data_IF_178305972861
#
_entry.id   IF_178305972861
#
_cell.length_a   1.000
_cell.length_b   1.000
_cell.length_c   1.000
_cell.angle_alpha   90.00
_cell.angle_beta   90.00
_cell.angle_gamma   90.00
#
_symmetry.space_group_name_H-M   'P 1'
#
loop_
_entity.id
_entity.type
_entity.pdbx_description
1 polymer ?
#
# COMPACT_ATOMS: atom_id res chain seq x y z
N UNK A 1 3.29 17.99 1.82
CA UNK A 1 3.54 17.07 0.74
C UNK A 1 1.77 17.45 0.13
N UNK A 2 1.73 17.26 -1.06
CA UNK A 2 0.12 17.11 -1.05
C UNK A 2 -0.62 16.19 -0.92
N UNK A 3 -1.83 16.44 -0.78
CA UNK A 3 -2.78 15.39 -0.31
C UNK A 3 -2.24 14.04 -1.36
N UNK A 4 -2.86 14.31 -2.50
CA UNK A 4 -2.71 12.95 -3.41
C UNK A 4 -0.80 12.53 -3.66
N UNK A 5 -0.06 13.11 -3.04
CA UNK A 5 0.94 12.13 -2.88
C UNK A 5 1.47 11.42 -1.51
N UNK A 6 0.48 12.08 -0.49
CA UNK A 6 0.17 11.20 0.81
C UNK A 6 -0.25 9.87 0.32
N UNK A 7 -1.70 9.79 -0.54
CA UNK A 7 -2.42 8.77 -0.84
C UNK A 7 -2.20 7.89 -1.53
N UNK A 8 -0.73 8.39 -2.25
CA UNK A 8 -0.19 7.21 -3.48
C UNK A 8 0.73 6.56 -2.70
N UNK A 9 1.31 6.86 -1.50
CA UNK A 9 2.35 6.15 -0.66
C UNK A 9 2.14 4.61 -0.55
N UNK A 10 3.52 4.20 -0.64
CA UNK A 10 3.27 2.90 -0.36
C UNK A 10 4.09 2.01 0.34
N UNK A 11 4.70 1.21 0.64
CA UNK A 11 5.08 0.53 1.82
C UNK A 11 6.94 0.21 1.05
N UNK A 12 6.88 -0.03 -0.44
CA UNK A 12 8.07 -0.15 -0.88
C UNK A 12 8.63 1.64 -1.35
N UNK A 13 7.63 2.31 -0.93
CA UNK A 13 8.11 4.11 -0.79
C UNK A 13 8.75 4.66 0.03
N UNK A 14 8.53 3.77 1.77
CA UNK A 14 9.23 3.69 2.79
C UNK A 14 10.70 3.09 3.35
N UNK A 15 11.51 3.97 3.26
CA UNK A 15 12.66 3.17 3.90
C UNK A 15 12.92 3.11 5.17
N UNK A 16 12.62 2.30 6.33
CA UNK A 16 12.91 2.38 7.35
C UNK A 16 14.20 2.85 8.07
N UNK A 17 15.00 1.75 7.90
CA UNK A 17 15.91 1.52 8.36
C UNK A 17 16.98 3.38 7.86
N UNK A 18 16.60 4.06 6.80
CA UNK A 18 17.51 5.36 6.87
C UNK A 18 16.38 6.10 7.14
N UNK A 19 14.87 5.28 7.58
CA UNK A 19 14.17 6.67 7.80
C UNK A 19 13.74 7.65 6.72
N UNK A 20 13.86 7.09 5.57
CA UNK A 20 13.53 8.58 4.29
C UNK A 20 11.86 7.83 3.65
N UNK A 21 11.56 8.71 3.30
CA UNK A 21 10.37 8.52 2.46
C UNK A 21 10.68 9.06 0.80
N UNK A 22 10.63 8.21 0.11
CA UNK A 22 10.06 8.47 -1.66
C UNK A 22 9.23 8.99 -2.44
N UNK A 23 8.95 10.10 -2.80
CA UNK A 23 7.78 10.86 -2.78
C UNK A 23 7.99 11.26 -4.69
N UNK A 24 6.86 11.15 -5.01
CA UNK A 24 7.01 11.62 -6.82
C UNK A 24 5.66 10.92 -7.16
N UNK A 25 5.21 10.10 -6.67
CA UNK A 25 3.67 9.34 -7.03
C UNK A 25 2.87 9.97 -6.90
N UNK A 26 1.33 10.22 -7.99
CA UNK A 26 0.15 10.84 -7.07
C UNK A 26 -1.03 9.48 -7.46
N UNK A 27 -2.21 10.19 -6.58
CA UNK A 27 -2.93 9.35 -6.61
C UNK A 27 -4.19 9.91 -7.69
N UNK A 28 -4.76 9.37 -8.69
CA UNK A 28 -5.15 9.98 -9.51
C UNK A 28 -6.72 9.38 -9.95
N UNK A 29 -7.68 9.75 -10.49
CA UNK A 29 -8.70 9.03 -11.44
C UNK A 29 -8.52 9.60 -12.66
N UNK A 30 -9.13 8.12 -13.15
CA UNK A 30 -8.41 7.99 -14.27
C UNK A 30 -10.31 8.17 -14.74
N UNK A 31 -10.56 8.22 -16.17
CA UNK A 31 -11.64 7.47 -17.02
C UNK A 31 -12.62 5.75 -16.21
N UNK A 32 -13.89 6.29 -16.15
CA UNK A 32 -14.67 5.63 -15.05
C UNK A 32 -14.78 5.32 -14.01
N UNK A 33 -14.03 6.25 -13.20
CA UNK A 33 -13.58 6.79 -12.22
C UNK A 33 -12.91 5.66 -11.14
N UNK A 34 -11.82 5.08 -12.26
CA UNK A 34 -10.80 4.19 -12.46
C UNK A 34 -9.48 4.96 -11.10
N UNK A 35 -9.43 4.51 -9.95
CA UNK A 35 -8.33 5.19 -9.24
C UNK A 35 -6.98 4.35 -9.60
N UNK A 36 -6.24 5.23 -9.93
CA UNK A 36 -4.46 4.94 -10.04
C UNK A 36 -3.55 5.87 -9.65
N UNK A 37 -2.30 5.06 -9.42
CA UNK A 37 -1.06 5.26 -8.81
C UNK A 37 -0.40 6.31 -10.27
N UNK A 38 -0.16 7.17 -10.43
CA UNK A 38 0.86 7.81 -11.43
C UNK A 38 2.14 7.92 -10.89
N UNK A 39 3.10 7.34 -11.39
CA UNK A 39 4.68 7.36 -11.40
C UNK A 39 5.33 8.82 -12.05
N UNK A 40 5.91 9.18 -11.81
CA UNK A 40 6.62 10.74 -12.70
C UNK A 40 7.43 9.67 -13.54
N UNK A 41 7.52 10.88 -14.47
CA UNK A 41 8.08 10.44 -15.36
C UNK A 41 9.24 9.83 -15.83
N UNK A 42 9.92 10.74 -14.88
CA UNK A 42 11.56 10.83 -14.53
C UNK A 42 12.02 10.46 -13.13
N UNK A 43 13.14 10.03 -12.99
CA UNK A 43 13.47 9.72 -11.33
C UNK A 43 13.80 11.04 -10.92
N UNK A 44 14.20 12.22 -11.62
CA UNK A 44 14.79 13.32 -11.31
C UNK A 44 13.65 14.21 -10.58
N UNK A 45 11.93 13.43 -11.32
CA UNK A 45 10.56 14.26 -10.21
C UNK A 45 10.59 13.16 -9.32
N UNK A 46 11.34 12.64 -8.64
CA UNK A 46 11.11 12.22 -7.13
C UNK A 46 12.37 12.92 -5.82
N UNK A 47 11.66 13.10 -4.86
CA UNK A 47 12.30 13.49 -3.57
C UNK A 47 12.22 12.27 -2.66
N UNK A 48 13.21 12.25 -1.76
CA UNK A 48 13.49 11.79 -0.79
C UNK A 48 13.60 12.79 0.32
N UNK A 49 12.33 12.48 1.60
CA UNK A 49 11.50 13.51 2.74
C UNK A 49 13.07 12.16 3.85
N UNK A 50 13.44 13.32 4.94
CA UNK A 50 13.40 12.74 5.87
C UNK A 50 12.26 13.39 7.02
N UNK A 51 11.10 12.18 7.21
CA UNK A 51 9.85 13.07 8.07
C UNK A 51 10.01 12.48 9.76
N UNK A 52 11.05 12.17 10.06
CA UNK A 52 11.08 12.17 11.49
C UNK A 52 10.95 10.99 12.44
N UNK A 53 11.33 10.20 13.39
CA UNK A 53 11.67 9.16 14.31
C UNK A 53 10.01 8.67 14.36
N UNK A 54 9.35 9.66 14.83
CA UNK A 54 8.11 9.67 15.34
C UNK A 54 7.21 9.71 13.82
N UNK A 55 6.99 9.87 13.24
CA UNK A 55 6.34 9.63 11.75
C UNK A 55 6.69 7.67 11.66
N UNK A 56 7.79 7.43 11.44
CA UNK A 56 8.55 6.44 11.14
C UNK A 56 8.11 5.36 12.11
N UNK A 57 7.86 5.23 13.23
CA UNK A 57 7.39 4.40 14.32
C UNK A 57 5.82 4.53 13.92
N UNK A 58 5.46 5.91 13.94
CA UNK A 58 3.88 5.73 13.32
C UNK A 58 3.42 4.56 12.42
N UNK A 59 4.48 4.91 11.07
CA UNK A 59 3.69 4.08 9.86
C UNK A 59 4.05 2.66 10.38
N UNK A 60 5.31 2.50 11.24
CA UNK A 60 5.38 1.04 11.46
C UNK A 60 4.08 0.32 12.13
N UNK A 61 3.93 0.88 12.96
CA UNK A 61 2.64 0.12 13.78
C UNK A 61 1.61 0.90 13.16
N UNK A 62 1.43 1.53 12.12
CA UNK A 62 0.52 0.79 10.78
C UNK A 62 0.38 -0.10 10.10
N UNK A 63 1.87 -0.17 9.55
CA UNK A 63 1.51 -1.34 8.98
C UNK A 63 1.72 -2.43 9.65
N UNK A 64 1.93 -2.91 11.04
CA UNK A 64 1.33 -3.66 11.76
C UNK A 64 -0.33 -4.26 11.68
N UNK A 65 -0.61 -3.02 12.38
CA UNK A 65 -2.10 -2.49 12.23
C UNK A 65 -2.93 -3.48 11.20
N UNK A 66 -2.24 -3.08 9.85
CA UNK A 66 -2.79 -3.47 8.76
C UNK A 66 -2.65 -4.70 8.53
N UNK A 67 -1.48 -5.65 8.92
CA UNK A 67 -1.53 -7.12 8.80
C UNK A 67 -2.32 -7.99 9.61
N UNK A 68 -2.38 -7.04 10.97
CA UNK A 68 -3.49 -7.60 12.42
C UNK A 68 -5.08 -8.07 11.26
N UNK A 69 -5.16 -6.69 10.98
CA UNK A 69 -6.58 -6.62 10.64
C UNK A 69 -7.05 -7.36 9.31
N UNK A 70 -5.70 -8.26 8.52
CA UNK A 70 -6.23 -9.10 7.02
C UNK A 70 -6.09 -9.99 8.02
N UNK A 71 -5.47 -10.54 9.18
CA UNK A 71 -5.30 -11.88 9.53
C UNK A 71 -6.60 -11.98 10.26
N UNK A 72 -7.06 -11.29 11.06
CA UNK A 72 -8.21 -11.36 11.50
C UNK A 72 -9.37 -11.66 10.95
N UNK A 73 -9.30 -10.81 10.07
CA UNK A 73 -10.75 -10.94 8.83
C UNK A 73 -10.39 -12.35 8.43
N UNK A 74 -9.62 -12.81 7.59
CA UNK A 74 -9.21 -14.26 7.49
C UNK A 74 -10.07 -15.16 8.46
N UNK A 75 -9.29 -15.47 9.53
CA UNK A 75 -9.88 -16.15 10.22
C UNK A 75 -11.05 -16.09 10.65
N UNK A 76 -11.73 -15.05 11.03
CA UNK A 76 -13.38 -14.94 10.88
C UNK A 76 -14.31 -15.48 9.85
N UNK A 77 -13.76 -15.21 8.67
CA UNK A 77 -14.12 -15.89 7.59
C UNK A 77 -14.28 -17.36 7.52
N UNK A 78 -13.14 -17.72 8.05
CA UNK A 78 -13.18 -19.10 7.80
C UNK A 78 -13.62 -20.05 8.69
N UNK A 79 -13.82 -19.15 10.35
CA UNK A 79 -15.07 -19.58 11.29
C UNK A 79 -16.18 -19.69 10.85
N UNK A 80 -16.92 -19.11 9.92
CA UNK A 80 -18.48 -18.44 9.67
C UNK A 80 -18.34 -19.22 8.48
N UNK A 81 -17.63 -20.33 7.73
CA UNK A 81 -17.53 -20.90 6.59
C UNK A 81 -18.25 -19.90 5.32
N UNK A 82 -17.72 -18.96 5.34
CA UNK A 82 -17.85 -17.85 3.93
C UNK A 82 -17.13 -17.92 3.35
N UNK A 83 -17.04 -19.03 2.28
CA UNK A 83 -16.30 -19.48 1.43
C UNK A 83 -16.01 -18.26 0.14
N UNK A 84 -17.21 -17.92 0.04
CA UNK A 84 -17.60 -17.01 -0.72
C UNK A 84 -16.78 -15.48 -0.86
N UNK A 85 -17.33 -15.16 0.75
CA UNK A 85 -16.11 -14.38 0.71
C UNK A 85 -14.41 -14.45 0.94
N UNK A 86 -14.48 -15.30 1.65
CA UNK A 86 -12.67 -16.07 1.42
C UNK A 86 -12.36 -16.06 0.16
N UNK A 87 -12.81 -16.49 -1.04
CA UNK A 87 -12.36 -16.71 -2.05
C UNK A 87 -11.96 -15.14 -2.75
N UNK A 88 -13.51 -14.17 -2.52
CA UNK A 88 -12.77 -12.70 -2.62
C UNK A 88 -11.63 -12.41 -1.83
N UNK A 89 -11.60 -12.34 -1.18
CA UNK A 89 -10.33 -11.83 -0.09
C UNK A 89 -9.23 -12.21 -0.74
N UNK A 90 -8.81 -13.79 -1.10
CA UNK A 90 -7.94 -13.92 -1.58
C UNK A 90 -7.66 -13.78 -3.19
N UNK A 91 -8.57 -13.67 -3.73
CA UNK A 91 -8.18 -13.00 -5.27
C UNK A 91 -7.82 -11.59 -5.26
N UNK A 92 -8.26 -10.53 -4.42
CA UNK A 92 -8.03 -9.02 -3.79
C UNK A 92 -6.13 -9.20 -3.70
N UNK A 93 -6.05 -10.41 -2.26
CA UNK A 93 -4.82 -10.01 -2.22
C UNK A 93 -3.94 -10.25 -3.24
N UNK A 94 -3.90 -11.65 -4.17
CA UNK A 94 -3.03 -12.08 -4.99
C UNK A 94 -3.39 -11.48 -6.16
N UNK A 95 -4.23 -10.48 -6.88
CA UNK A 95 -4.03 -9.62 -7.61
C UNK A 95 -3.34 -8.01 -7.06
N UNK A 96 -3.20 -7.82 -5.47
CA UNK A 96 -2.56 -6.76 -5.08
C UNK A 96 -1.30 -7.15 -4.93
N UNK A 97 -0.43 -8.18 -4.62
CA UNK A 97 0.70 -9.04 -4.69
C UNK A 97 1.60 -8.67 -6.04
N UNK A 98 0.54 -9.22 -6.99
CA UNK A 98 1.18 -9.18 -8.66
C UNK A 98 1.15 -8.10 -8.89
N UNK A 99 0.59 -7.08 -8.96
CA UNK A 99 0.69 -5.84 -8.75
C UNK A 99 1.82 -5.33 -8.25
N UNK A 100 2.14 -5.79 -7.35
CA UNK A 100 3.71 -5.39 -6.30
C UNK A 100 4.64 -6.25 -6.99
N UNK A 101 5.05 -6.87 -7.68
CA UNK A 101 6.15 -7.71 -8.29
C UNK A 101 6.01 -8.88 -7.55
N UNK A 102 5.77 -9.21 -6.63
CA UNK A 102 5.92 -10.23 -5.48
C UNK A 102 5.60 -11.86 -5.47
N UNK A 103 4.65 -11.98 -6.70
CA UNK A 103 4.18 -12.83 -7.27
C UNK A 103 4.45 -13.05 -9.24
N UNK A 104 4.96 -13.83 -9.57
CA UNK A 104 4.75 -14.46 -11.11
C UNK A 104 3.72 -14.22 -11.73
N UNK A 105 3.67 -13.84 -13.10
CA UNK A 105 2.00 -14.33 -13.67
C UNK A 105 1.78 -15.37 -13.90
#
# INVERSE_FOLDING_TARGET
>A
MRKSEVLALQWKDIDIFNQNLTIGKTLAMKEYNQIIIQEPKTISSQRKIAPGTKTIKFLEQWRYNQKNGILSLAIILLKNHNFFLLINLMNYITHKLRMTGFIAS
#
